data_IF_673312903460
#
_entry.id   IF_673312903460
#
_cell.length_a   1.000
_cell.length_b   1.000
_cell.length_c   1.000
_cell.angle_alpha   90.00
_cell.angle_beta   90.00
_cell.angle_gamma   90.00
#
_symmetry.space_group_name_H-M   'P 1'
#
loop_
_entity.id
_entity.type
_entity.pdbx_description
1 polymer ?
#
# COMPACT_ATOMS: atom_id res chain seq x y z
N UNK A 1 3.39 4.48 -2.08
CA UNK A 1 2.67 5.49 -3.18
C UNK A 1 3.47 5.61 -4.45
N UNK A 2 3.55 7.39 -3.73
CA UNK A 2 3.95 8.36 -4.85
C UNK A 2 5.42 7.94 -5.54
N UNK A 3 6.34 7.73 -5.20
CA UNK A 3 7.87 7.25 -5.08
C UNK A 3 7.68 6.15 -6.04
N UNK A 4 7.17 5.10 -5.56
CA UNK A 4 7.18 3.91 -6.55
C UNK A 4 6.15 4.38 -8.15
N UNK A 5 5.57 5.23 -7.78
CA UNK A 5 5.09 5.47 -8.85
C UNK A 5 6.42 5.99 -10.39
N UNK A 6 6.49 7.22 -9.59
CA UNK A 6 7.80 7.85 -9.99
C UNK A 6 8.93 6.93 -11.21
N UNK A 7 9.08 5.31 -10.27
CA UNK A 7 9.68 4.82 -10.85
C UNK A 7 9.57 4.16 -12.14
N UNK A 8 8.08 3.20 -12.10
CA UNK A 8 7.46 2.91 -12.59
C UNK A 8 6.53 3.46 -13.87
N UNK A 9 6.07 5.09 -13.91
CA UNK A 9 5.74 5.69 -14.50
C UNK A 9 6.30 7.05 -14.55
N UNK A 10 7.16 7.49 -14.31
CA UNK A 10 8.33 8.90 -14.79
C UNK A 10 7.49 10.19 -15.20
N UNK A 11 6.50 9.51 -16.08
CA UNK A 11 6.00 10.78 -16.78
C UNK A 11 4.52 11.21 -16.19
N UNK A 12 4.27 10.23 -15.28
CA UNK A 12 2.49 10.09 -15.31
C UNK A 12 2.29 11.63 -14.43
N UNK A 13 1.43 12.45 -14.25
CA UNK A 13 0.87 13.15 -13.45
C UNK A 13 0.30 12.61 -12.63
N UNK A 14 0.27 12.76 -11.03
CA UNK A 14 0.02 12.24 -10.23
C UNK A 14 -0.42 12.80 -8.91
N UNK A 15 -1.41 12.83 -8.01
CA UNK A 15 -2.14 13.26 -7.08
C UNK A 15 -1.95 12.07 -5.80
N UNK A 16 -1.23 12.95 -4.52
CA UNK A 16 -0.58 11.89 -3.24
C UNK A 16 -1.92 11.40 -2.56
N UNK A 17 -2.92 12.41 -2.17
CA UNK A 17 -4.04 11.58 -1.46
C UNK A 17 -4.92 10.88 -1.67
N UNK A 18 -5.52 10.18 -3.10
CA UNK A 18 -5.72 8.58 -3.10
C UNK A 18 -5.39 7.72 -3.06
N UNK A 19 -4.02 8.25 -3.64
CA UNK A 19 -2.78 6.78 -3.39
C UNK A 19 -2.75 6.99 -1.59
N UNK A 20 -2.55 7.68 -0.85
CA UNK A 20 -2.46 7.58 0.53
C UNK A 20 -3.88 6.95 1.07
N UNK A 21 -5.00 7.53 0.76
CA UNK A 21 -5.89 6.31 0.85
C UNK A 21 -6.37 5.22 0.80
N UNK A 22 -5.75 4.72 -0.66
CA UNK A 22 -5.30 3.41 -0.75
C UNK A 22 -4.56 2.53 -0.12
N UNK A 23 -3.41 3.37 0.62
CA UNK A 23 -2.38 3.06 1.49
C UNK A 23 -3.36 2.57 2.83
N UNK A 24 -4.08 3.87 3.17
CA UNK A 24 -4.79 3.37 4.47
C UNK A 24 -5.84 1.62 4.46
N UNK A 25 -6.78 2.04 3.48
CA UNK A 25 -7.25 0.74 2.99
C UNK A 25 -6.58 -0.63 3.03
N UNK A 26 -5.30 -0.74 2.67
CA UNK A 26 -3.91 -1.63 2.49
C UNK A 26 -3.48 -1.75 4.38
N UNK A 27 -3.86 -0.68 4.95
CA UNK A 27 -3.46 -1.16 6.25
C UNK A 27 -4.48 -1.47 7.03
N UNK A 28 -5.54 -1.41 6.56
CA UNK A 28 -6.95 -1.59 7.43
C UNK A 28 -7.23 -3.14 6.89
N UNK A 29 -6.75 -3.57 5.73
CA UNK A 29 -6.78 -4.88 5.01
C UNK A 29 -6.19 -5.64 6.28
N UNK A 30 -4.65 -4.87 6.28
CA UNK A 30 -4.01 -6.04 7.29
C UNK A 30 -4.68 -6.29 8.85
N UNK A 31 -5.13 -5.35 9.39
CA UNK A 31 -5.66 -4.78 10.67
C UNK A 31 -6.96 -6.22 10.61
N UNK A 32 -7.77 -6.42 9.50
CA UNK A 32 -8.74 -6.88 9.67
C UNK A 32 -8.13 -8.57 9.42
N UNK A 33 -7.25 -8.46 9.29
CA UNK A 33 -6.57 -10.15 8.73
C UNK A 33 -6.28 -10.92 10.61
N UNK A 34 -5.08 -9.77 10.86
CA UNK A 34 -4.76 -9.55 12.11
C UNK A 34 -6.01 -9.92 13.25
N UNK A 35 -6.88 -9.01 13.23
CA UNK A 35 -8.09 -9.43 13.99
C UNK A 35 -9.48 -9.82 13.57
N UNK A 36 -9.20 -10.62 12.77
CA UNK A 36 -10.33 -11.73 12.06
C UNK A 36 -11.06 -12.98 13.17
N UNK A 37 -10.19 -12.99 14.20
CA UNK A 37 -10.66 -13.88 15.27
C UNK A 37 -11.50 -13.41 16.33
N UNK A 38 -11.53 -12.15 16.61
CA UNK A 38 -12.50 -11.10 17.08
C UNK A 38 -13.68 -11.11 16.66
N UNK A 39 -13.62 -10.78 15.30
CA UNK A 39 -14.98 -10.13 14.81
C UNK A 39 -15.84 -11.70 14.78
N UNK A 40 -17.66 -11.07 14.52
CA UNK A 40 -18.20 -11.99 14.38
C UNK A 40 -19.04 -12.23 12.92
N UNK A 41 -19.17 -13.33 12.27
CA UNK A 41 -19.79 -13.76 11.11
C UNK A 41 -20.19 -12.77 9.71
N UNK A 42 -21.21 -12.08 10.60
CA UNK A 42 -21.18 -10.77 10.19
C UNK A 42 -20.65 -9.38 9.33
N UNK A 43 -19.92 -9.20 10.74
CA UNK A 43 -19.08 -7.97 10.46
C UNK A 43 -17.97 -8.20 9.70
N UNK A 44 -17.29 -9.60 10.06
CA UNK A 44 -16.14 -10.16 8.76
C UNK A 44 -16.51 -9.78 7.41
N UNK A 45 -17.79 -10.56 7.17
CA UNK A 45 -18.73 -10.30 6.07
C UNK A 45 -18.61 -8.75 5.48
N UNK A 46 -19.07 -7.56 6.32
CA UNK A 46 -19.28 -6.07 6.00
C UNK A 46 -18.40 -5.80 5.54
N UNK A 47 -17.08 -6.17 6.91
CA UNK A 47 -15.95 -4.94 6.78
C UNK A 47 -14.53 -5.86 5.53
N UNK A 48 -14.78 -6.79 5.39
CA UNK A 48 -14.18 -7.42 4.38
C UNK A 48 -14.39 -6.80 2.90
N UNK A 49 -16.06 -7.02 2.64
CA UNK A 49 -16.57 -6.56 1.37
C UNK A 49 -16.90 -4.84 1.35
N UNK A 50 -16.67 -4.32 2.57
CA UNK A 50 -15.99 -2.40 2.00
C UNK A 50 -14.46 -2.11 1.86
N UNK A 51 -13.66 -3.11 2.27
CA UNK A 51 -12.72 -3.04 2.23
C UNK A 51 -12.22 -3.24 0.83
N UNK A 52 -12.67 -4.28 0.16
CA UNK A 52 -12.44 -4.72 -1.19
C UNK A 52 -12.72 -3.68 -2.17
N UNK A 53 -14.16 -3.38 -1.83
CA UNK A 53 -15.25 -2.50 -2.90
C UNK A 53 -14.07 -1.23 -3.03
N UNK A 54 -14.15 -0.62 -2.17
CA UNK A 54 -13.46 0.84 -2.21
C UNK A 54 -11.55 0.23 -3.22
N UNK A 55 -10.75 -0.82 -2.69
CA UNK A 55 -9.53 -1.34 -3.58
C UNK A 55 -9.91 -1.53 -4.92
N UNK A 56 -11.03 -2.59 -5.60
CA UNK A 56 -11.65 -2.52 -6.59
C UNK A 56 -12.35 -1.40 -7.16
N UNK A 57 -12.72 -0.45 -6.74
CA UNK A 57 -13.52 0.74 -7.26
C UNK A 57 -12.09 1.49 -7.54
N UNK A 58 -11.31 2.01 -6.93
CA UNK A 58 -10.20 2.83 -7.39
C UNK A 58 -9.49 2.19 -8.13
N UNK A 59 -9.11 1.09 -8.45
CA UNK A 59 -8.19 0.40 -9.28
C UNK A 59 -9.34 0.38 -10.77
N UNK A 60 -10.64 0.34 -10.40
CA UNK A 60 -11.23 0.31 -11.95
C UNK A 60 -11.13 1.67 -12.36
N UNK A 61 -11.03 2.60 -11.93
CA UNK A 61 -11.19 4.27 -12.01
C UNK A 61 -9.82 4.74 -13.10
N UNK A 62 -9.14 3.66 -12.23
CA UNK A 62 -7.46 3.62 -13.37
C UNK A 62 -7.74 3.13 -14.84
N UNK A 63 -8.37 2.16 -14.98
CA UNK A 63 -8.66 1.62 -16.65
C UNK A 63 -9.16 2.67 -17.15
N UNK A 64 -8.58 3.15 -18.40
CA UNK A 64 -8.92 4.15 -19.41
C UNK A 64 -8.59 5.29 -19.61
N UNK A 65 -8.22 5.46 -17.29
CA UNK A 65 -8.32 7.32 -17.08
C UNK A 65 -6.98 7.46 -17.23
N UNK A 66 -6.05 8.38 -17.87
CA UNK A 66 -4.83 9.38 -18.22
C UNK A 66 -4.84 10.04 -16.80
N UNK A 67 -5.51 10.16 -15.98
CA UNK A 67 -5.56 11.03 -14.99
C UNK A 67 -5.54 10.20 -13.54
N UNK A 68 -5.75 9.04 -13.57
CA UNK A 68 -5.80 8.27 -12.25
C UNK A 68 -4.06 7.10 -12.31
N UNK A 69 -3.48 7.54 -11.85
CA UNK A 69 -2.02 6.82 -11.17
C UNK A 69 -1.96 5.69 -10.46
N UNK A 70 -2.47 4.33 -11.66
CA UNK A 70 -2.44 3.32 -10.52
C UNK A 70 -1.46 2.74 -10.23
N UNK A 71 -0.32 3.21 -10.80
CA UNK A 71 0.65 2.64 -9.80
C UNK A 71 1.48 3.19 -8.78
N UNK A 72 0.36 4.62 -8.49
CA UNK A 72 0.54 5.23 -7.12
C UNK A 72 -0.26 4.57 -6.56
N UNK A 73 -1.22 4.22 -6.84
CA UNK A 73 -2.30 3.23 -5.79
C UNK A 73 -2.07 2.05 -5.04
N UNK A 74 -0.74 1.47 -6.67
CA UNK A 74 -0.52 0.27 -6.17
C UNK A 74 0.42 0.27 -5.28
N UNK A 75 1.37 1.38 -5.41
CA UNK A 75 2.39 1.29 -4.41
C UNK A 75 1.69 1.67 -3.05
N UNK A 76 0.96 2.05 -2.92
CA UNK A 76 0.19 3.03 -2.11
C UNK A 76 -0.29 1.97 -0.72
N UNK A 77 -1.14 1.01 -1.67
CA UNK A 77 -1.45 -0.50 -1.31
C UNK A 77 -0.68 -1.31 -0.89
N UNK A 78 0.41 -1.44 -0.96
CA UNK A 78 1.13 -2.50 -0.98
C UNK A 78 2.37 -1.91 0.53
N UNK A 79 2.81 -0.38 0.33
CA UNK A 79 2.92 0.56 1.32
C UNK A 79 2.22 0.02 3.06
N UNK A 80 0.64 0.09 2.56
CA UNK A 80 -0.23 0.55 3.77
C UNK A 80 -0.12 -1.13 4.38
N UNK A 81 -0.27 -2.04 3.60
CA UNK A 81 -0.31 -3.37 4.18
C UNK A 81 1.48 -3.70 4.87
N UNK A 82 2.36 -3.11 3.99
CA UNK A 82 3.95 -3.79 4.86
C UNK A 82 3.43 -3.14 6.34
N UNK A 83 3.07 -1.60 6.36
CA UNK A 83 2.79 -0.74 7.83
C UNK A 83 1.99 -0.84 8.74
N UNK A 84 0.64 -1.85 8.02
CA UNK A 84 -0.38 -2.33 8.19
C UNK A 84 -0.14 -3.21 10.03
N UNK A 85 0.91 -4.38 8.84
CA UNK A 85 1.48 -5.52 9.68
C UNK A 85 2.50 -5.38 10.78
N UNK A 86 3.16 -4.34 10.35
CA UNK A 86 4.43 -3.69 11.38
C UNK A 86 3.83 -3.13 12.36
N UNK A 87 2.80 -2.16 12.41
CA UNK A 87 2.30 -1.33 13.69
C UNK A 87 1.20 -2.25 14.42
N UNK A 88 0.43 -3.17 13.83
CA UNK A 88 -1.21 -3.90 14.09
C UNK A 88 -0.43 -5.39 15.02
N UNK A 89 0.89 -5.41 14.16
CA UNK A 89 1.42 -6.93 14.26
C UNK A 89 1.76 -6.94 16.32
N UNK A 90 2.42 -6.16 16.05
CA UNK A 90 2.68 -5.88 17.97
C UNK A 90 1.75 -6.13 19.02
N UNK A 91 0.15 -5.56 18.75
CA UNK A 91 -0.85 -5.41 19.48
C UNK A 91 -1.42 -6.96 19.28
N UNK A 92 -1.79 -7.45 18.12
CA UNK A 92 -2.96 -8.66 18.00
C UNK A 92 -2.22 -9.70 17.88
N UNK A 93 -0.90 -9.71 17.21
CA UNK A 93 -0.14 -11.10 16.77
C UNK A 93 -0.04 -12.18 17.73
N UNK A 94 0.44 -11.20 19.37
CA UNK A 94 0.61 -12.06 20.33
C UNK A 94 -0.12 -13.17 20.75
N UNK A 95 -1.60 -13.63 19.98
CA UNK A 95 -2.31 -14.60 20.54
C UNK A 95 -1.76 -15.66 19.65
N UNK A 96 -1.11 -15.24 18.07
CA UNK A 96 -0.57 -16.53 17.68
C UNK A 96 0.73 -17.10 18.41
N UNK A 97 1.28 -17.69 17.69
CA UNK A 97 2.58 -18.87 18.15
C UNK A 97 3.26 -17.14 19.05
N UNK A 98 4.17 -16.91 19.86
CA UNK A 98 5.46 -16.13 20.64
C UNK A 98 6.34 -15.83 18.91
N UNK A 99 6.65 -16.84 18.82
CA UNK A 99 7.49 -16.20 17.45
C UNK A 99 7.00 -15.68 16.25
N UNK A 100 6.09 -15.81 16.01
CA UNK A 100 5.30 -15.34 14.59
C UNK A 100 4.61 -13.64 15.27
N UNK A 101 4.27 -13.85 16.64
CA UNK A 101 3.60 -12.46 17.16
C UNK A 101 5.32 -11.06 17.22
N UNK A 102 6.56 -11.85 17.11
CA UNK A 102 7.38 -10.94 17.45
C UNK A 102 8.04 -11.04 15.82
N UNK A 103 7.56 -12.05 15.37
CA UNK A 103 8.53 -12.02 13.72
C UNK A 103 7.83 -11.22 12.64
N UNK A 104 6.30 -10.91 12.92
CA UNK A 104 5.56 -10.46 11.91
C UNK A 104 5.52 -8.57 11.87
N UNK A 105 5.62 -8.14 12.90
CA UNK A 105 6.25 -6.75 12.89
C UNK A 105 7.58 -6.32 12.47
N UNK A 106 8.27 -7.11 13.13
CA UNK A 106 10.08 -6.97 12.88
C UNK A 106 10.04 -6.86 10.87
N UNK A 107 9.47 -8.27 10.61
CA UNK A 107 9.36 -8.71 8.85
C UNK A 107 9.03 -7.02 7.77
N UNK A 108 7.97 -6.76 8.56
CA UNK A 108 7.05 -5.49 8.70
C UNK A 108 7.84 -4.30 8.45
N UNK A 109 8.72 -3.62 9.29
CA UNK A 109 9.53 -2.71 9.29
C UNK A 109 10.74 -2.96 8.59
N UNK A 110 11.41 -4.09 8.30
CA UNK A 110 12.65 -4.37 7.51
C UNK A 110 11.81 -4.15 6.26
N UNK A 111 11.02 -4.75 5.57
CA UNK A 111 10.28 -4.32 4.17
C UNK A 111 9.77 -3.12 4.32
N UNK A 112 9.47 -2.57 5.31
CA UNK A 112 9.32 -1.09 4.91
C UNK A 112 10.13 -0.10 4.59
N UNK A 113 11.74 -0.37 5.52
CA UNK A 113 12.59 0.12 5.43
C UNK A 113 13.30 0.16 4.06
N UNK A 114 13.26 -1.43 3.98
CA UNK A 114 14.09 -2.32 1.94
C UNK A 114 12.98 -1.48 0.85
N UNK A 115 11.77 -1.37 0.99
CA UNK A 115 10.82 -0.60 0.47
C UNK A 115 11.19 0.89 -0.06
N UNK A 116 11.04 1.66 0.81
CA UNK A 116 11.61 2.79 1.05
C UNK A 116 12.85 3.33 0.23
N UNK A 117 13.91 2.34 1.24
CA UNK A 117 15.43 2.53 -0.02
C UNK A 117 15.23 1.58 -1.31
N UNK A 118 14.64 0.99 -1.66
CA UNK A 118 14.67 0.68 -3.41
C UNK A 118 13.63 1.62 -3.84
N UNK A 119 12.91 1.81 -3.54
CA UNK A 119 12.05 3.06 -4.35
C UNK A 119 12.89 4.86 -4.52
N UNK A 120 13.97 4.95 -3.58
CA UNK A 120 14.85 5.90 -3.25
C UNK A 120 15.94 6.01 -4.26
N UNK A 121 16.31 4.51 -4.48
CA UNK A 121 17.50 4.40 -4.91
C UNK A 121 17.25 4.38 -6.57
N UNK A 122 15.95 3.40 -6.79
CA UNK A 122 15.61 3.28 -8.34
C UNK A 122 15.71 4.50 -9.37
N UNK A 123 14.77 5.40 -8.14
CA UNK A 123 14.49 7.21 -8.56
C UNK A 123 15.52 7.62 -9.23
N UNK A 124 16.83 7.46 -8.03
CA UNK A 124 18.00 7.86 -8.60
C UNK A 124 18.81 7.46 -9.60
N UNK A 125 18.41 5.88 -9.92
CA UNK A 125 19.34 5.37 -10.74
C UNK A 125 19.27 5.04 -12.02
N UNK A 126 17.83 4.61 -11.78
CA UNK A 126 17.06 3.80 -13.35
C UNK A 126 16.16 5.01 -14.03
N UNK A 127 15.32 6.11 -13.27
CA UNK A 127 15.39 7.13 -13.78
C UNK A 127 16.21 8.31 -14.89
N UNK A 128 16.12 8.48 -16.06
CA UNK A 128 17.26 8.94 -16.36
C UNK A 128 16.10 10.38 -16.19
N UNK A 129 17.09 11.60 -16.30
CA UNK A 129 16.70 12.68 -15.92
C UNK A 129 15.93 13.37 -18.08
N UNK A 130 15.14 12.89 -18.35
CA UNK A 130 14.69 13.45 -19.58
C UNK A 130 14.48 14.89 -19.62
N UNK A 131 14.78 15.54 -20.58
CA UNK A 131 14.10 17.05 -20.52
C UNK A 131 12.33 17.25 -20.64
N UNK A 132 12.09 18.20 -20.18
CA UNK A 132 10.82 18.40 -19.97
C UNK A 132 10.04 17.99 -21.38
N UNK A 133 9.10 17.24 -21.41
CA UNK A 133 8.46 17.11 -22.84
C UNK A 133 7.88 18.32 -23.18
N UNK A 134 8.62 19.01 -24.39
CA UNK A 134 7.62 20.36 -24.94
C UNK A 134 6.21 20.18 -25.10
N UNK A 135 5.90 20.94 -24.12
CA UNK A 135 4.20 20.82 -24.41
C UNK A 135 4.07 22.45 -24.53
N UNK A 136 4.34 23.51 -25.31
CA UNK A 136 4.00 24.61 -25.85
C UNK A 136 3.69 24.57 -27.35
#
# INVERSE_FOLDING_TARGET
>A
GIAFSCDIQPNAVSVGASAAFIGLMGAYFAQLHLTWFKMEGWQKRMNISVCLVFIIITFLEGIGSNCVNTSAHLGGLFMGLLQGYSLFGLQYARRWNPSRARAVPVLGIVCCIAYFIATVTLFYTVVPVTEQPQYW
#
